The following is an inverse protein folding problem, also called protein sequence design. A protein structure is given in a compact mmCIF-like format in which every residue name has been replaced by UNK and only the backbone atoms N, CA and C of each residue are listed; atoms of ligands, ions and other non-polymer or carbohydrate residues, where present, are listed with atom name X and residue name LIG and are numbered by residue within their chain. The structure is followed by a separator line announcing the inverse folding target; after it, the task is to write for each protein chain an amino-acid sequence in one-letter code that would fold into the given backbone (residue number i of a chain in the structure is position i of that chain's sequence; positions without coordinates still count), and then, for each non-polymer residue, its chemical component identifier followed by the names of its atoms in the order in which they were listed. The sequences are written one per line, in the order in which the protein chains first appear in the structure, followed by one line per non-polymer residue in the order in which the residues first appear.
data_IF_838774372566
#
_entry.id   IF_838774372566
#
_cell.length_a   1.000
_cell.length_b   1.000
_cell.length_c   1.000
_cell.angle_alpha   90.00
_cell.angle_beta   90.00
_cell.angle_gamma   90.00
#
_symmetry.space_group_name_H-M   'P 1'
#
loop_
_entity.id
_entity.type
_entity.pdbx_description
1 polymer ?
#
# COMPACT_ATOMS: atom_id res chain seq x y z
N UNK A 1 58.74 -59.36 7.15
CA UNK A 1 58.44 -58.41 7.14
C UNK A 1 58.83 -57.60 6.26
N UNK A 2 57.63 -56.85 5.19
CA UNK A 2 58.14 -56.60 3.63
C UNK A 2 57.76 -55.06 3.70
N UNK A 3 58.07 -54.20 3.42
CA UNK A 3 58.02 -52.96 3.27
C UNK A 3 57.55 -52.65 1.69
N UNK A 4 56.60 -51.82 1.82
CA UNK A 4 55.80 -51.72 0.59
C UNK A 4 56.30 -50.46 0.30
N UNK A 5 56.69 -49.73 -0.85
CA UNK A 5 57.33 -48.19 -1.38
C UNK A 5 56.10 -48.18 -2.06
N UNK A 6 55.08 -47.16 -1.38
CA UNK A 6 54.47 -46.17 -2.49
C UNK A 6 55.23 -45.74 -3.25
N UNK A 7 55.27 -45.38 -4.85
CA UNK A 7 55.25 -43.97 -5.60
C UNK A 7 54.06 -43.28 -5.48
N UNK A 8 54.61 -41.85 -5.25
CA UNK A 8 53.86 -40.85 -5.62
C UNK A 8 53.66 -40.46 -6.68
N UNK A 9 53.26 -40.50 -7.98
CA UNK A 9 52.43 -40.12 -8.90
C UNK A 9 51.86 -38.47 -8.72
N UNK A 10 52.96 -38.00 -9.14
CA UNK A 10 52.60 -35.78 -9.40
C UNK A 10 51.67 -36.03 -10.34
N UNK A 11 50.44 -35.24 -10.28
CA UNK A 11 49.45 -35.01 -11.58
C UNK A 11 49.82 -33.91 -11.47
N UNK A 12 50.27 -32.76 -12.29
CA UNK A 12 50.07 -31.87 -13.03
C UNK A 12 48.93 -31.37 -13.48
N UNK A 13 47.92 -30.69 -12.15
CA UNK A 13 46.50 -30.17 -13.70
C UNK A 13 46.85 -28.24 -13.99
N UNK A 14 47.43 -28.79 -14.76
CA UNK A 14 47.15 -27.00 -15.94
C UNK A 14 45.73 -26.68 -15.83
N UNK A 15 45.76 -25.96 -14.70
CA UNK A 15 43.99 -25.43 -14.65
C UNK A 15 44.26 -24.14 -15.79
N UNK A 16 43.52 -24.05 -16.91
CA UNK A 16 43.39 -22.91 -17.98
C UNK A 16 42.15 -22.50 -17.47
N UNK A 17 42.76 -20.95 -17.19
CA UNK A 17 41.83 -19.79 -16.60
C UNK A 17 41.24 -19.48 -17.76
N UNK A 18 39.50 -20.01 -17.72
CA UNK A 18 38.82 -19.20 -18.81
C UNK A 18 38.11 -17.93 -18.14
N UNK A 19 38.74 -17.14 -18.52
CA UNK A 19 37.73 -15.65 -18.74
C UNK A 19 36.65 -15.40 -19.04
N UNK A 20 35.73 -16.01 -18.28
CA UNK A 20 34.03 -15.75 -18.41
C UNK A 20 33.80 -14.11 -18.70
N UNK A 21 33.81 -13.53 -19.63
CA UNK A 21 33.73 -12.13 -20.06
C UNK A 21 31.85 -12.18 -20.13
N UNK A 22 31.34 -11.79 -18.66
CA UNK A 22 30.28 -11.85 -18.80
C UNK A 22 29.77 -10.31 -19.54
N UNK A 23 29.32 -10.24 -20.69
CA UNK A 23 28.63 -9.31 -21.37
C UNK A 23 27.36 -8.77 -20.57
N UNK A 24 27.68 -8.03 -19.59
CA UNK A 24 26.44 -6.64 -19.08
C UNK A 24 25.66 -6.51 -19.92
N UNK A 25 24.94 -6.66 -20.37
CA UNK A 25 23.64 -6.40 -21.31
C UNK A 25 22.73 -4.90 -20.76
N UNK A 26 23.34 -3.88 -21.94
CA UNK A 26 23.26 -2.59 -21.15
C UNK A 26 21.76 -2.73 -20.69
N UNK A 27 21.87 -2.21 -19.25
CA UNK A 27 19.81 -1.98 -18.97
C UNK A 27 19.42 -0.76 -19.64
N UNK A 28 18.44 -1.18 -19.89
CA UNK A 28 17.48 -0.95 -21.36
C UNK A 28 17.27 0.46 -20.30
N UNK A 29 18.05 1.48 -20.99
CA UNK A 29 17.26 3.04 -20.25
C UNK A 29 15.72 3.22 -20.62
N UNK A 30 15.01 3.41 -19.51
CA UNK A 30 13.46 3.50 -19.95
C UNK A 30 13.43 4.93 -20.44
N UNK A 31 12.34 4.72 -21.19
CA UNK A 31 11.88 6.03 -22.04
C UNK A 31 11.21 7.13 -21.09
N UNK A 32 11.61 7.93 -20.60
CA UNK A 32 10.80 8.77 -20.10
C UNK A 32 9.52 9.70 -20.75
N UNK A 33 8.50 9.45 -20.11
CA UNK A 33 7.45 10.42 -20.11
C UNK A 33 7.21 11.61 -19.26
N UNK A 34 6.57 12.83 -20.16
CA UNK A 34 5.97 13.66 -19.48
C UNK A 34 4.37 13.15 -18.78
N UNK A 35 4.39 13.26 -17.25
CA UNK A 35 2.98 13.31 -17.06
C UNK A 35 1.95 13.66 -17.38
N UNK A 36 2.11 15.08 -17.44
CA UNK A 36 1.24 16.38 -17.79
C UNK A 36 0.01 15.85 -19.19
N UNK A 37 0.93 14.86 -20.38
CA UNK A 37 0.59 14.26 -21.31
C UNK A 37 -0.39 12.79 -21.21
N UNK A 38 -0.69 12.59 -20.09
CA UNK A 38 -1.32 11.46 -19.81
C UNK A 38 -2.85 11.54 -19.02
N UNK A 39 -3.42 10.93 -19.55
CA UNK A 39 -5.36 10.69 -19.17
C UNK A 39 -5.57 9.96 -18.29
N UNK A 40 -6.37 10.32 -16.94
CA UNK A 40 -5.67 12.00 -16.15
C UNK A 40 -4.25 12.00 -15.84
N UNK A 41 -3.80 12.95 -16.10
CA UNK A 41 -2.28 13.23 -15.49
C UNK A 41 -2.20 12.96 -13.75
N UNK A 42 -1.11 11.99 -13.67
CA UNK A 42 -0.75 12.24 -12.10
C UNK A 42 -1.10 13.51 -11.37
N UNK A 43 -1.77 13.33 -10.34
CA UNK A 43 -1.54 14.82 -9.74
C UNK A 43 0.28 15.44 -9.38
N UNK A 44 0.70 16.81 -9.46
CA UNK A 44 1.87 16.59 -9.28
C UNK A 44 2.24 16.93 -8.09
N UNK A 45 1.73 16.87 -6.72
CA UNK A 45 2.00 16.61 -5.51
C UNK A 45 2.60 15.07 -4.84
N UNK A 46 2.23 13.97 -5.99
CA UNK A 46 2.64 12.91 -5.57
C UNK A 46 3.76 12.61 -6.47
N UNK A 47 4.77 13.77 -6.79
CA UNK A 47 5.45 13.44 -7.50
C UNK A 47 6.01 12.00 -8.52
N UNK A 48 5.27 12.20 -9.62
CA UNK A 48 5.18 11.20 -10.74
C UNK A 48 6.63 11.31 -11.27
N UNK A 49 6.86 9.95 -11.40
CA UNK A 49 8.28 9.24 -12.53
C UNK A 49 7.58 8.91 -13.24
N UNK A 50 7.25 9.06 -14.89
CA UNK A 50 6.52 8.11 -15.81
C UNK A 50 7.64 8.28 -16.29
N UNK A 51 7.51 6.73 -17.13
CA UNK A 51 8.39 6.37 -18.53
C UNK A 51 7.31 5.25 -18.99
N UNK A 52 8.22 4.82 -20.03
CA UNK A 52 7.44 3.72 -21.19
C UNK A 52 8.06 2.38 -20.37
N UNK A 53 7.05 1.41 -20.44
CA UNK A 53 7.10 -0.06 -19.73
C UNK A 53 6.84 -1.18 -21.34
N UNK A 54 7.51 -1.94 -21.98
CA UNK A 54 6.94 -2.97 -23.07
C UNK A 54 5.62 -1.83 -23.69
N UNK A 55 4.51 -2.07 -23.66
CA UNK A 55 3.28 -1.44 -24.47
C UNK A 55 2.68 -0.67 -23.45
N UNK A 56 2.81 -0.30 -22.15
CA UNK A 56 2.37 0.43 -21.13
C UNK A 56 3.17 1.84 -20.61
N UNK A 57 2.55 2.53 -20.14
CA UNK A 57 3.21 3.64 -19.82
C UNK A 57 3.15 3.64 -17.83
N UNK A 58 4.37 3.97 -17.44
CA UNK A 58 4.18 3.31 -15.97
C UNK A 58 4.43 4.94 -14.68
N UNK A 59 3.82 5.29 -14.28
CA UNK A 59 4.06 6.20 -13.59
C UNK A 59 4.29 5.79 -12.12
N UNK A 60 6.19 5.93 -11.61
CA UNK A 60 5.76 5.60 -9.94
C UNK A 60 5.45 6.50 -9.38
N UNK A 61 4.83 6.58 -8.04
CA UNK A 61 4.35 7.70 -7.62
C UNK A 61 4.49 7.37 -5.76
N UNK A 62 4.66 8.88 -5.07
CA UNK A 62 4.99 8.65 -3.70
C UNK A 62 4.73 10.20 -3.29
N UNK A 63 3.85 10.36 -2.05
CA UNK A 63 3.11 11.51 -1.34
C UNK A 63 3.36 11.25 0.04
N UNK A 64 3.37 12.16 0.71
CA UNK A 64 2.11 12.32 2.21
C UNK A 64 1.73 13.37 2.46
N UNK A 65 0.36 13.43 3.10
CA UNK A 65 -0.63 13.92 3.29
C UNK A 65 0.26 14.95 3.98
N UNK A 66 -0.27 16.39 4.45
CA UNK A 66 0.22 17.00 5.74
C UNK A 66 -0.99 16.59 6.73
N UNK A 67 -0.05 16.64 7.92
CA UNK A 67 -0.56 16.08 8.99
C UNK A 67 -2.01 16.86 9.71
N UNK A 68 -2.80 16.01 9.43
CA UNK A 68 -4.21 16.25 10.27
C UNK A 68 -4.23 16.10 11.60
N UNK A 69 -4.58 17.41 12.53
CA UNK A 69 -4.77 17.21 14.08
C UNK A 69 -5.86 17.67 14.49
N UNK A 70 -6.60 17.04 15.36
CA UNK A 70 -7.88 17.41 16.05
C UNK A 70 -9.06 17.47 15.27
N UNK A 71 -8.97 16.79 14.05
CA UNK A 71 -10.15 16.95 13.54
C UNK A 71 -11.48 16.11 13.65
N UNK A 72 -12.49 16.28 13.27
CA UNK A 72 -14.12 15.90 13.70
C UNK A 72 -13.44 14.40 13.23
N UNK A 73 -13.61 13.49 13.46
CA UNK A 73 -13.90 11.68 13.24
C UNK A 73 -14.70 11.51 12.88
N UNK A 74 -16.19 11.81 12.91
CA UNK A 74 -17.17 11.08 12.60
C UNK A 74 -17.72 10.10 13.33
N UNK A 75 -16.93 9.59 14.68
CA UNK A 75 -17.12 8.66 15.61
C UNK A 75 -17.80 9.65 17.26
N UNK A 76 -19.27 9.40 17.28
CA UNK A 76 -20.03 9.86 18.51
C UNK A 76 -20.04 8.78 19.61
N UNK A 77 -19.44 9.23 20.79
CA UNK A 77 -19.20 8.35 21.99
C UNK A 77 -19.82 9.29 23.45
N UNK A 78 -21.17 8.65 23.44
CA UNK A 78 -21.87 9.23 24.82
C UNK A 78 -22.22 10.75 24.21
N UNK A 79 -22.35 11.10 23.33
CA UNK A 79 -23.00 12.13 22.68
C UNK A 79 -21.39 13.21 22.33
N UNK A 80 -20.42 12.95 22.25
CA UNK A 80 -19.45 13.83 21.70
C UNK A 80 -18.39 13.19 20.85
N UNK A 81 -18.39 14.11 20.18
CA UNK A 81 -17.62 13.40 18.68
C UNK A 81 -15.89 13.55 19.02
N UNK A 82 -15.47 11.90 18.99
CA UNK A 82 -14.09 12.01 19.11
C UNK A 82 -13.14 12.99 18.10
N UNK A 83 -12.04 13.49 18.51
CA UNK A 83 -11.22 13.97 17.49
C UNK A 83 -9.96 13.35 16.87
N UNK A 84 -9.73 12.92 15.32
CA UNK A 84 -8.31 12.28 15.24
C UNK A 84 -7.43 13.41 14.43
N UNK A 85 -6.39 12.73 14.77
CA UNK A 85 -5.21 13.32 14.40
C UNK A 85 -4.60 12.33 13.67
N UNK A 86 -4.13 12.39 12.52
CA UNK A 86 -3.22 11.32 11.72
C UNK A 86 -1.86 11.68 10.88
N UNK A 87 -1.08 10.83 9.96
CA UNK A 87 -0.48 11.03 8.97
C UNK A 87 -0.57 10.11 8.38
N UNK A 88 -0.16 10.77 6.53
CA UNK A 88 -0.69 9.45 5.53
C UNK A 88 0.39 9.32 4.67
N UNK A 89 0.99 8.43 4.57
CA UNK A 89 1.92 8.21 3.48
C UNK A 89 1.34 7.25 2.30
N UNK A 90 1.62 7.25 1.28
CA UNK A 90 1.53 6.38 0.05
C UNK A 90 2.64 6.34 -0.81
N UNK A 91 2.51 5.25 -1.63
CA UNK A 91 3.35 4.63 -2.58
C UNK A 91 3.14 3.90 -3.28
N UNK A 92 3.07 3.75 -4.94
CA UNK A 92 2.59 2.75 -6.04
C UNK A 92 2.99 3.56 -7.38
N UNK A 93 1.73 3.13 -8.32
CA UNK A 93 1.71 3.31 -9.34
C UNK A 93 0.72 3.76 -10.36
N UNK A 94 0.87 4.46 -11.02
CA UNK A 94 -0.14 4.23 -11.95
C UNK A 94 0.05 3.78 -13.82
N UNK A 95 -0.22 3.02 -13.96
CA UNK A 95 -0.68 1.95 -15.60
C UNK A 95 -1.55 2.68 -16.53
N UNK A 96 -1.07 3.05 -17.21
CA UNK A 96 -1.24 3.65 -18.52
C UNK A 96 -1.30 3.22 -20.06
N UNK A 97 -2.73 2.69 -21.19
CA UNK A 97 -2.12 2.62 -22.01
C UNK A 97 -0.94 3.05 -22.98
N UNK A 98 -0.71 2.67 -24.60
CA UNK A 98 0.18 3.14 -24.85
C UNK A 98 -0.02 4.36 -25.53
N UNK A 99 -1.51 4.97 -25.63
CA UNK A 99 -1.90 6.21 -26.04
C UNK A 99 -2.38 7.30 -24.76
N UNK A 100 -1.85 6.83 -23.51
CA UNK A 100 -1.78 7.83 -22.20
C UNK A 100 -3.02 7.59 -21.58
N UNK A 101 -4.00 6.69 -21.61
CA UNK A 101 -5.53 6.41 -21.20
C UNK A 101 -4.64 5.89 -19.54
N UNK A 102 -5.58 5.72 -18.40
CA UNK A 102 -5.10 5.31 -17.15
C UNK A 102 -5.78 4.33 -17.17
N UNK A 103 -5.28 2.81 -17.12
CA UNK A 103 -5.76 1.34 -17.08
C UNK A 103 -6.30 1.26 -15.37
N UNK A 104 -4.97 1.42 -14.71
CA UNK A 104 -4.99 0.84 -13.21
C UNK A 104 -4.35 1.60 -12.48
N UNK A 105 -4.80 2.04 -10.84
CA UNK A 105 -3.94 2.42 -10.12
C UNK A 105 -3.40 1.13 -9.02
N UNK A 106 -2.74 1.29 -8.42
CA UNK A 106 -1.88 0.09 -7.67
C UNK A 106 -1.26 1.05 -6.73
N UNK A 107 -2.24 1.39 -5.60
CA UNK A 107 -1.03 1.85 -4.13
C UNK A 107 -0.88 1.03 -2.57
N UNK A 108 -0.12 1.28 -2.42
CA UNK A 108 0.29 0.91 -0.50
C UNK A 108 -0.31 2.54 0.22
N UNK A 109 -1.45 2.06 0.83
CA UNK A 109 -1.64 3.33 2.16
C UNK A 109 -0.98 3.31 3.59
N UNK A 110 -0.34 4.15 3.97
CA UNK A 110 -0.15 3.45 5.55
C UNK A 110 -0.29 4.69 6.39
N UNK A 111 -1.14 4.66 7.32
CA UNK A 111 -2.03 5.96 8.15
C UNK A 111 -1.37 5.27 9.90
N UNK A 112 -0.94 6.79 10.20
CA UNK A 112 -0.47 6.28 11.75
C UNK A 112 -1.48 7.66 12.30
N UNK A 113 -2.22 7.61 13.56
CA UNK A 113 -3.36 8.28 14.08
C UNK A 113 -3.57 7.74 15.17
N UNK A 114 -4.42 8.65 15.90
CA UNK A 114 -5.32 8.61 17.16
C UNK A 114 -6.43 9.29 17.34
N UNK A 115 -7.63 8.11 18.03
CA UNK A 115 -9.04 8.90 18.63
C UNK A 115 -8.40 9.60 19.98
N UNK A 116 -8.56 10.81 20.04
CA UNK A 116 -8.86 11.47 21.16
C UNK A 116 -10.87 11.85 21.85
N UNK A 117 -11.03 11.44 22.96
CA UNK A 117 -12.26 12.18 23.50
C UNK A 117 -11.58 12.86 23.94
N UNK A 118 -12.65 14.97 23.58
CA UNK A 118 -12.20 15.70 23.95
C UNK A 118 -12.96 16.16 25.51
N UNK A 119 -13.69 15.24 25.88
CA UNK A 119 -13.86 15.37 27.53
C UNK A 119 -13.25 15.00 28.53
N UNK A 120 -12.71 13.58 28.16
CA UNK A 120 -12.20 12.64 28.84
C UNK A 120 -10.53 12.52 29.09
N UNK A 121 -10.04 13.20 27.86
CA UNK A 121 -8.69 13.22 27.30
C UNK A 121 -8.58 11.95 27.46
N UNK A 122 -8.88 10.79 27.15
CA UNK A 122 -8.54 9.59 26.91
C UNK A 122 -8.22 9.63 24.94
N UNK A 123 -6.87 8.93 25.18
CA UNK A 123 -6.37 8.29 23.85
C UNK A 123 -6.66 6.73 23.55
N UNK A 124 -6.97 6.58 22.12
CA UNK A 124 -6.59 5.04 21.35
C UNK A 124 -5.44 5.70 20.30
N UNK A 125 -4.89 5.09 20.11
CA UNK A 125 -3.94 4.81 19.43
C UNK A 125 -4.98 3.61 17.82
N UNK A 126 -4.73 4.74 16.54
CA UNK A 126 -4.61 3.89 15.41
C UNK A 126 -3.56 3.69 14.09
N UNK A 127 -3.29 2.75 13.69
CA UNK A 127 -2.82 2.34 12.06
C UNK A 127 -4.17 1.54 11.04
N UNK A 128 -3.41 1.94 9.94
CA UNK A 128 -3.83 1.46 8.93
C UNK A 128 -2.61 0.92 7.41
N UNK A 129 -2.72 -0.16 7.25
CA UNK A 129 -1.72 -0.55 6.14
C UNK A 129 -2.52 -0.98 4.75
N UNK A 130 -3.00 -0.74 4.29
CA UNK A 130 -3.51 -1.44 3.03
C UNK A 130 -3.22 -1.30 1.71
N UNK A 131 -3.32 -1.95 0.93
CA UNK A 131 -2.90 -2.14 -0.55
C UNK A 131 -4.42 -1.47 -1.48
N UNK A 132 -4.71 -0.94 -2.37
CA UNK A 132 -5.65 -0.48 -3.01
C UNK A 132 -5.51 -0.66 -4.44
N UNK A 133 -5.89 -1.42 -5.49
CA UNK A 133 -6.14 -1.41 -6.59
C UNK A 133 -7.42 -1.19 -6.94
N UNK A 134 -7.30 -0.25 -7.86
CA UNK A 134 -8.15 0.54 -8.93
C UNK A 134 -8.43 0.22 -10.35
N UNK A 135 -9.07 -1.02 -10.65
CA UNK A 135 -9.23 -1.31 -12.05
C UNK A 135 -9.76 -0.58 -12.90
N UNK A 136 -9.86 0.22 -14.16
CA UNK A 136 -10.66 1.11 -14.40
C UNK A 136 -11.64 0.21 -15.60
N UNK A 137 -13.07 0.11 -15.80
CA UNK A 137 -13.55 -0.59 -16.67
C UNK A 137 -13.73 0.09 -18.42
N UNK A 138 -13.36 1.70 -17.81
CA UNK A 138 -13.27 2.64 -19.45
C UNK A 138 -11.86 3.16 -18.72
N UNK A 139 -11.04 2.91 -19.67
CA UNK A 139 -9.58 3.85 -19.80
C UNK A 139 -9.41 4.94 -19.80
N UNK A 140 -9.24 5.67 -18.86
CA UNK A 140 -9.32 6.92 -18.26
C UNK A 140 -10.19 7.53 -17.55
N UNK A 141 -11.32 6.40 -17.38
CA UNK A 141 -13.02 7.26 -16.37
C UNK A 141 -12.37 6.38 -15.13
N UNK A 142 -12.15 7.54 -14.44
CA UNK A 142 -11.97 7.41 -12.41
C UNK A 142 -13.47 7.06 -12.03
N UNK A 143 -14.57 7.03 -12.67
CA UNK A 143 -15.75 6.64 -12.13
C UNK A 143 -16.39 5.33 -12.41
N UNK A 144 -15.23 4.65 -13.10
CA UNK A 144 -15.57 3.37 -13.73
C UNK A 144 -14.76 2.30 -12.79
N UNK A 145 -15.31 0.87 -12.95
CA UNK A 145 -14.32 -0.20 -12.65
C UNK A 145 -14.41 -0.76 -11.21
N UNK A 146 -13.26 -0.98 -10.76
CA UNK A 146 -13.47 -1.88 -9.36
C UNK A 146 -12.32 -0.98 -8.59
N UNK A 147 -12.58 -1.17 -7.17
CA UNK A 147 -11.37 -0.48 -6.08
C UNK A 147 -11.45 -2.14 -5.24
N UNK A 148 -10.03 -2.44 -5.55
CA UNK A 148 -9.79 -3.74 -4.70
C UNK A 148 -9.29 -3.07 -3.12
N UNK A 149 -9.58 -2.91 -1.84
CA UNK A 149 -8.75 -2.85 -0.75
C UNK A 149 -8.58 -4.31 -0.14
N UNK A 150 -7.15 -4.17 0.26
CA UNK A 150 -6.65 -5.56 1.18
C UNK A 150 -5.62 -5.39 1.99
N UNK A 151 -5.73 -5.84 3.48
CA UNK A 151 -4.71 -6.08 4.29
C UNK A 151 -5.27 -6.15 5.86
N UNK A 152 -4.61 -5.31 7.04
CA UNK A 152 -4.91 -4.74 8.14
C UNK A 152 -5.27 -3.50 7.89
N UNK A 153 -7.19 -2.98 7.59
CA UNK A 153 -7.09 -1.90 6.87
C UNK A 153 -7.31 -0.84 8.29
N UNK A 154 -7.56 -1.17 9.55
CA UNK A 154 -7.84 -0.44 10.38
C UNK A 154 -7.20 -1.29 11.76
N UNK A 155 -6.24 -1.03 12.35
CA UNK A 155 -6.40 -1.63 13.48
C UNK A 155 -6.28 -0.18 14.99
N UNK A 156 -6.84 -0.84 15.78
CA UNK A 156 -7.05 0.52 17.11
C UNK A 156 -7.21 -0.48 18.84
N UNK A 157 -6.15 0.59 19.22
CA UNK A 157 -5.80 0.22 21.04
C UNK A 157 -5.30 1.23 21.66
N UNK A 158 -5.09 0.70 22.80
CA UNK A 158 -4.69 1.64 24.02
C UNK A 158 -3.40 1.84 23.83
N UNK A 159 -2.85 2.93 24.61
CA UNK A 159 -1.30 3.06 24.67
C UNK A 159 -0.48 2.16 25.65
N UNK A 160 -1.41 1.68 26.38
CA UNK A 160 -1.03 0.55 27.33
C UNK A 160 -0.62 -0.77 26.47
N UNK A 161 -1.12 -1.02 25.54
CA UNK A 161 -1.14 -1.98 24.55
C UNK A 161 -2.32 -3.26 24.63
N UNK A 162 -3.78 -2.70 25.00
CA UNK A 162 -4.62 -3.43 24.41
C UNK A 162 -4.99 -2.97 23.31
N UNK A 163 -5.49 -4.06 22.32
CA UNK A 163 -5.75 -4.25 21.08
C UNK A 163 -7.72 -3.84 21.68
N UNK A 164 -8.13 -3.11 20.97
CA UNK A 164 -9.92 -2.73 21.00
C UNK A 164 -10.22 -3.30 20.08
N UNK A 165 -10.11 -3.06 18.49
CA UNK A 165 -10.53 -3.64 17.63
C UNK A 165 -9.46 -4.18 16.33
N UNK A 166 -10.06 -4.72 15.13
CA UNK A 166 -8.77 -4.87 14.33
C UNK A 166 -9.97 -4.80 13.56
N UNK A 167 -9.77 -4.28 11.88
CA UNK A 167 -10.64 -4.47 10.61
C UNK A 167 -9.15 -4.85 9.38
N UNK A 168 -10.10 -6.10 9.31
CA UNK A 168 -8.79 -6.66 8.29
C UNK A 168 -9.41 -7.65 7.26
N UNK A 169 -8.70 -7.52 5.80
CA UNK A 169 -9.26 -8.63 5.42
C UNK A 169 -9.69 -8.43 3.34
N UNK A 170 -10.55 -8.48 2.59
CA UNK A 170 -10.69 -7.92 1.50
C UNK A 170 -11.94 -7.37 1.35
N UNK A 171 -12.05 -6.30 0.34
CA UNK A 171 -13.44 -5.34 0.00
C UNK A 171 -13.24 -5.44 -1.20
N UNK A 172 -14.45 -5.43 -1.88
CA UNK A 172 -14.25 -4.87 -3.57
C UNK A 172 -15.70 -4.05 -3.51
N UNK A 173 -14.89 -2.73 -4.32
CA UNK A 173 -16.26 -1.78 -4.40
C UNK A 173 -16.07 -1.66 -5.72
N UNK A 174 -17.71 -1.54 -6.64
CA UNK A 174 -18.04 -1.15 -7.71
C UNK A 174 -17.86 0.78 -7.47
N UNK A 175 -17.03 0.76 -8.15
CA UNK A 175 -16.39 2.48 -7.93
C UNK A 175 -17.83 2.99 -8.81
N UNK A 176 -18.43 3.05 -9.86
CA UNK A 176 -19.71 3.68 -10.06
C UNK A 176 -20.67 3.71 -8.92
N UNK A 177 -21.01 3.10 -8.40
CA UNK A 177 -21.94 2.81 -7.40
C UNK A 177 -21.91 3.22 -5.87
N UNK A 178 -20.64 2.95 -5.63
CA UNK A 178 -20.10 2.77 -4.51
C UNK A 178 -20.80 2.09 -3.19
N UNK A 179 -20.55 0.89 -3.69
CA UNK A 179 -21.44 -0.79 -3.82
C UNK A 179 -20.45 -1.17 -2.80
N UNK A 180 -20.35 -2.36 -2.30
CA UNK A 180 -19.43 -3.65 -1.49
C UNK A 180 -19.90 -4.56 -2.34
N UNK A 181 -19.57 -4.64 -3.49
CA UNK A 181 -19.67 -6.29 -4.32
C UNK A 181 -18.85 -7.67 -3.70
N UNK A 182 -17.66 -7.35 -2.93
CA UNK A 182 -17.29 -8.60 -2.12
C UNK A 182 -16.69 -8.18 -1.21
N UNK A 183 -17.07 -8.78 -0.07
CA UNK A 183 -16.34 -8.40 1.28
C UNK A 183 -16.05 -10.50 1.75
N UNK A 184 -14.27 -10.33 2.57
CA UNK A 184 -14.42 -11.47 2.78
C UNK A 184 -13.27 -10.76 4.28
N UNK A 185 -13.57 -12.20 5.33
CA UNK A 185 -13.23 -11.11 6.53
C UNK A 185 -13.97 -10.46 7.55
N UNK A 186 -12.89 -9.59 8.85
CA UNK A 186 -13.95 -9.06 9.51
C UNK A 186 -13.85 -8.03 9.05
N UNK A 187 -14.89 -6.87 8.80
CA UNK A 187 -15.04 -5.78 8.69
C UNK A 187 -15.98 -4.37 9.84
N UNK A 188 -15.32 -4.38 11.01
CA UNK A 188 -16.45 -4.02 11.79
C UNK A 188 -16.75 -2.49 11.81
N UNK A 189 -15.59 -1.61 11.03
CA UNK A 189 -15.58 -0.52 11.45
C UNK A 189 -15.72 0.05 10.23
N UNK A 190 -15.88 -0.77 9.00
CA UNK A 190 -16.11 -0.59 7.19
C UNK A 190 -17.70 -0.11 7.69
N UNK A 191 -18.43 -1.49 7.96
CA UNK A 191 -19.90 -1.68 8.02
C UNK A 191 -20.53 -1.00 9.19
N UNK A 192 -19.53 -0.58 10.24
CA UNK A 192 -20.34 0.90 10.94
C UNK A 192 -20.90 -0.29 12.10
N UNK A 193 -20.38 -1.48 12.65
CA UNK A 193 -20.35 -2.70 13.62
C UNK A 193 -20.68 -1.68 14.69
N UNK A 194 -22.13 -1.53 15.69
CA UNK A 194 -22.61 -0.65 16.82
C UNK A 194 -21.42 -1.51 17.76
N UNK A 195 -21.34 -2.95 17.93
CA UNK A 195 -20.46 -3.05 19.06
C UNK A 195 -19.34 -2.99 18.96
N UNK A 196 -18.77 -2.83 17.98
CA UNK A 196 -17.10 -2.35 17.72
C UNK A 196 -17.35 -1.02 18.44
N UNK A 197 -17.80 -0.25 17.88
CA UNK A 197 -18.15 1.28 18.24
C UNK A 197 -18.13 1.32 19.69
N UNK A 198 -19.00 0.18 19.80
CA UNK A 198 -19.30 0.60 21.50
C UNK A 198 -18.18 0.44 22.58
N UNK A 199 -17.04 -0.71 22.08
CA UNK A 199 -16.24 -0.92 22.48
C UNK A 199 -15.35 -0.01 22.28
N UNK A 200 -14.81 0.94 21.07
CA UNK A 200 -14.00 1.96 21.44
C UNK A 200 -14.57 3.17 22.11
N UNK A 201 -15.62 3.04 22.35
CA UNK A 201 -16.32 4.48 22.82
C UNK A 201 -16.19 3.70 24.84
N UNK A 202 -16.15 2.94 24.86
CA UNK A 202 -15.96 2.39 26.41
C UNK A 202 -14.65 2.18 26.62
N UNK A 203 -13.35 2.21 25.81
CA UNK A 203 -12.27 2.46 25.68
C UNK A 203 -11.77 3.72 26.73
N UNK A 204 -12.32 4.87 25.83
CA UNK A 204 -12.32 5.94 25.94
C UNK A 204 -13.34 7.17 26.63
N UNK A 205 -14.10 6.11 27.55
CA UNK A 205 -15.02 7.22 28.72
C UNK A 205 -14.28 6.90 30.03
#
# INVERSE_FOLDING_TARGET
MTVRRFSRLIIAVTGGLVLTVALAAPASARTPVDPSTLNPPPPPEFNPVCFVDGSHITCDIAFSDPDVVDAPSGIVCGGTELLDSHTRSVVGKRTYDADGNLLQRHFRESWDGTFRNPDTGLVALWTQDDTDIHNLAVPGDFATGTETQSGPITRVWLPDGGTILTDAGHLVIDVATDEIVQASAHHPLVFGDPAALATLCAALD
#
